data_IF_431185129470
#
_entry.id   IF_431185129470
#
_cell.length_a   1.000
_cell.length_b   1.000
_cell.length_c   1.000
_cell.angle_alpha   90.00
_cell.angle_beta   90.00
_cell.angle_gamma   90.00
#
_symmetry.space_group_name_H-M   'P 1'
#
loop_
_entity.id
_entity.type
_entity.pdbx_description
1 polymer ?
#
# COMPACT_ATOMS: atom_id res chain seq x y z
N UNK A 1 -21.88 -2.20 10.12
CA UNK A 1 -22.01 -1.39 10.83
C UNK A 1 -21.46 -0.16 9.61
N UNK A 2 -21.99 1.19 10.24
CA UNK A 2 -21.73 2.27 9.26
C UNK A 2 -19.89 2.85 9.51
N UNK A 3 -19.22 2.65 8.42
CA UNK A 3 -17.58 3.07 8.61
C UNK A 3 -17.43 4.36 9.63
N UNK A 4 -16.93 3.90 10.58
CA UNK A 4 -16.39 5.11 11.69
C UNK A 4 -14.87 5.46 11.05
N UNK A 5 -14.01 6.52 10.30
CA UNK A 5 -13.03 7.08 10.07
C UNK A 5 -11.94 6.86 11.08
N UNK A 6 -12.42 6.81 12.19
CA UNK A 6 -11.03 7.18 13.36
C UNK A 6 -11.29 5.74 14.41
N UNK A 7 -11.50 4.69 14.16
CA UNK A 7 -11.66 3.19 14.24
C UNK A 7 -11.04 2.32 13.19
N UNK A 8 -10.46 2.79 12.54
CA UNK A 8 -9.71 2.11 11.02
C UNK A 8 -8.67 2.93 10.84
N UNK A 9 -7.83 2.35 10.08
CA UNK A 9 -6.93 3.38 9.21
C UNK A 9 -6.80 3.32 8.37
N UNK A 10 -7.90 3.35 7.25
CA UNK A 10 -8.51 3.13 5.82
C UNK A 10 -7.38 3.95 4.85
N UNK A 11 -7.01 5.15 5.45
CA UNK A 11 -6.87 6.41 4.22
C UNK A 11 -5.16 6.93 5.06
N UNK A 12 -3.89 6.93 4.35
CA UNK A 12 -3.03 7.09 4.59
C UNK A 12 -3.10 8.75 5.51
N UNK A 13 -2.53 8.41 6.87
CA UNK A 13 -1.81 9.63 7.33
C UNK A 13 -3.94 9.37 8.24
N UNK A 14 -4.48 8.35 8.54
CA UNK A 14 -5.62 7.87 8.91
C UNK A 14 -6.74 9.03 8.71
N UNK A 15 -6.75 9.96 8.36
CA UNK A 15 -8.10 10.54 7.35
C UNK A 15 -7.62 11.47 5.91
N UNK A 16 -8.60 11.99 5.20
CA UNK A 16 -8.16 12.86 4.19
C UNK A 16 -7.51 14.58 4.83
N UNK A 17 -7.85 14.80 5.89
CA UNK A 17 -7.31 15.98 6.67
C UNK A 17 -5.97 15.49 6.87
N UNK A 18 -5.45 14.18 6.98
CA UNK A 18 -4.18 13.87 7.75
C UNK A 18 -4.01 13.99 9.60
N UNK A 19 -5.10 14.09 10.23
CA UNK A 19 -4.74 14.35 11.37
C UNK A 19 -4.53 13.22 11.83
N UNK A 20 -4.28 12.12 12.05
CA UNK A 20 -3.41 11.16 12.53
C UNK A 20 -4.31 10.69 13.98
N UNK A 21 -5.54 11.02 13.99
CA UNK A 21 -5.96 10.60 14.86
C UNK A 21 -6.74 9.60 15.22
N UNK A 22 -7.07 8.40 16.25
CA UNK A 22 -7.43 7.73 16.32
C UNK A 22 -8.29 7.81 17.30
N UNK A 23 -9.49 7.30 17.79
CA UNK A 23 -10.82 7.03 19.02
C UNK A 23 -10.18 5.93 19.59
N UNK A 24 -9.53 5.27 19.06
CA UNK A 24 -8.64 3.88 19.70
C UNK A 24 -8.30 3.74 21.01
N UNK A 25 -8.45 3.60 22.06
CA UNK A 25 -8.45 3.96 23.46
C UNK A 25 -7.88 2.51 24.21
N UNK A 26 -7.51 1.78 23.97
CA UNK A 26 -6.87 0.11 24.80
C UNK A 26 -5.43 0.53 24.94
N UNK A 27 -5.07 1.65 24.09
CA UNK A 27 -3.19 1.64 24.54
C UNK A 27 -3.52 3.76 25.28
N UNK A 28 -2.61 3.69 26.58
CA UNK A 28 -3.12 4.75 27.00
C UNK A 28 -1.94 5.20 27.82
N UNK A 29 -1.78 6.08 28.75
CA UNK A 29 -0.55 6.74 29.24
C UNK A 29 0.00 5.83 30.14
N UNK A 30 -1.05 4.73 30.71
CA UNK A 30 -1.14 3.57 32.06
C UNK A 30 -0.46 2.60 31.63
N UNK A 31 -0.88 2.18 30.87
CA UNK A 31 -0.03 0.72 29.89
C UNK A 31 0.18 0.54 28.51
N UNK A 32 1.05 1.66 28.07
CA UNK A 32 1.63 1.38 27.08
C UNK A 32 2.94 1.44 26.75
N UNK A 33 3.37 1.38 28.75
CA UNK A 33 4.99 0.52 29.10
C UNK A 33 4.82 -1.21 28.64
N UNK A 34 3.71 -1.46 28.95
CA UNK A 34 3.88 -3.04 29.18
C UNK A 34 2.94 -3.69 27.26
N UNK A 35 3.20 -2.41 26.53
CA UNK A 35 3.38 -3.49 24.62
C UNK A 35 4.28 -4.29 24.95
N UNK A 36 4.11 -5.23 24.17
CA UNK A 36 4.50 -6.74 23.65
C UNK A 36 4.87 -6.58 22.23
N UNK A 37 5.57 -7.10 21.34
CA UNK A 37 5.55 -7.27 19.74
C UNK A 37 4.67 -8.40 19.42
N UNK A 38 3.64 -8.52 18.90
CA UNK A 38 2.60 -9.18 19.39
C UNK A 38 3.38 -10.24 17.60
N UNK A 39 3.36 -10.09 16.80
CA UNK A 39 3.76 -10.46 15.51
C UNK A 39 4.86 -9.51 15.11
N UNK A 40 5.96 -10.41 13.65
CA UNK A 40 6.63 -9.84 13.02
C UNK A 40 5.85 -10.62 11.79
N UNK A 41 5.62 -9.28 10.76
CA UNK A 41 6.02 -9.62 9.26
C UNK A 41 7.27 -9.98 8.50
N UNK A 42 7.50 -10.60 7.77
CA UNK A 42 9.01 -11.02 7.08
C UNK A 42 8.28 -11.23 5.32
N UNK A 43 8.39 -9.63 4.62
CA UNK A 43 8.70 -9.96 3.47
C UNK A 43 9.16 -10.78 2.61
N UNK A 44 10.37 -10.42 2.91
CA UNK A 44 11.69 -11.72 2.23
C UNK A 44 11.90 -10.94 1.09
N UNK A 45 12.64 -9.60 1.07
CA UNK A 45 13.26 -8.92 -0.09
C UNK A 45 14.05 -8.04 0.72
N UNK A 46 14.85 -7.97 1.83
CA UNK A 46 15.43 -7.06 2.14
C UNK A 46 16.35 -7.58 1.19
N UNK A 47 17.54 -6.47 0.95
CA UNK A 47 18.62 -6.40 0.23
C UNK A 47 20.08 -6.06 0.96
N UNK A 48 20.70 -7.53 1.08
CA UNK A 48 21.75 -6.91 2.11
C UNK A 48 23.01 -6.26 1.46
N UNK A 49 23.29 -5.98 0.19
CA UNK A 49 24.02 -5.53 -0.73
C UNK A 49 23.79 -3.73 -0.68
N UNK A 50 22.25 -3.65 -0.15
CA UNK A 50 21.62 -1.80 -0.07
C UNK A 50 20.94 -1.67 1.07
N UNK A 51 20.96 -0.56 1.40
CA UNK A 51 20.25 -0.28 2.60
C UNK A 51 19.09 -0.24 2.23
N UNK A 52 18.49 -1.58 2.77
CA UNK A 52 16.92 -1.90 2.44
C UNK A 52 16.44 -1.04 3.94
N UNK A 53 15.07 -0.53 3.28
CA UNK A 53 14.46 0.42 4.18
C UNK A 53 12.58 0.65 3.61
N UNK A 54 12.09 -0.12 4.67
CA UNK A 54 10.39 0.23 4.61
C UNK A 54 10.05 1.56 4.68
N UNK A 55 9.30 2.67 3.99
CA UNK A 55 9.05 4.20 3.98
C UNK A 55 7.83 3.92 4.06
N UNK A 56 6.66 2.90 4.34
CA UNK A 56 5.60 2.71 4.31
C UNK A 56 4.86 3.02 5.12
N UNK A 57 4.10 3.86 4.94
CA UNK A 57 2.55 4.16 6.06
C UNK A 57 1.78 2.97 5.90
N UNK A 58 1.23 1.47 6.17
CA UNK A 58 0.78 0.96 6.16
C UNK A 58 -0.73 1.50 6.48
N UNK A 59 -1.86 1.05 6.15
CA UNK A 59 -3.04 1.34 6.24
C UNK A 59 -3.93 -0.19 6.56
N UNK A 60 -4.84 -0.07 6.87
CA UNK A 60 -5.84 -0.93 7.84
C UNK A 60 -7.35 -0.86 7.42
N UNK A 61 -8.01 -1.74 6.69
CA UNK A 61 -9.02 -1.78 6.31
C UNK A 61 -9.74 -3.34 6.95
N UNK A 62 -11.15 -3.59 7.00
CA UNK A 62 -11.58 -4.85 7.39
C UNK A 62 -10.90 -5.95 7.98
N UNK A 63 -10.03 -5.40 9.03
CA UNK A 63 -9.05 -5.84 9.81
C UNK A 63 -7.71 -6.59 8.90
N UNK A 64 -7.76 -6.15 7.44
CA UNK A 64 -6.08 -6.41 6.70
C UNK A 64 -5.49 -4.88 7.05
N UNK A 65 -3.94 -5.89 7.16
CA UNK A 65 -3.09 -4.52 6.77
C UNK A 65 -2.63 -4.54 5.53
N UNK A 66 -2.60 -3.41 5.09
CA UNK A 66 -1.92 -3.22 3.39
C UNK A 66 -0.28 -2.57 3.69
N UNK A 67 0.35 -3.09 2.75
CA UNK A 67 1.13 -1.82 2.58
C UNK A 67 2.34 -2.58 1.40
N UNK A 68 3.67 -1.57 1.53
CA UNK A 68 4.60 -1.78 0.52
C UNK A 68 5.87 -2.06 0.99
N UNK A 69 6.51 -3.62 0.45
CA UNK A 69 8.09 -3.51 1.05
C UNK A 69 8.57 -3.10 0.68
N UNK A 70 10.44 -3.23 1.27
CA UNK A 70 11.58 -2.35 0.61
C UNK A 70 11.96 -2.57 -0.87
N UNK A 71 11.27 -4.10 -1.56
CA UNK A 71 11.40 -4.42 -3.11
C UNK A 71 10.07 -3.68 -3.26
N UNK A 72 9.54 -3.18 -2.95
CA UNK A 72 7.90 -2.80 -3.81
C UNK A 72 6.89 -3.63 -3.98
N UNK A 73 7.17 -5.06 -3.54
CA UNK A 73 6.18 -5.58 -3.32
C UNK A 73 4.84 -5.40 -2.01
N UNK A 74 3.59 -4.78 -3.42
CA UNK A 74 2.81 -4.77 -1.99
C UNK A 74 2.39 -6.53 -1.47
N UNK A 75 1.69 -5.76 -0.34
CA UNK A 75 0.95 -7.18 0.82
C UNK A 75 0.20 -6.79 1.34
N UNK A 76 -0.99 -7.99 1.65
CA UNK A 76 -1.57 -8.10 2.77
C UNK A 76 -1.44 -8.97 3.95
N UNK A 77 -1.28 -8.78 4.95
CA UNK A 77 -1.34 -9.74 6.18
C UNK A 77 -2.98 -9.10 7.26
N UNK A 78 -3.31 -10.35 7.88
CA UNK A 78 -4.48 -10.16 9.01
C UNK A 78 -3.64 -9.21 9.50
N UNK A 79 -4.28 -8.65 10.37
CA UNK A 79 -3.87 -7.43 11.25
C UNK A 79 -4.07 -7.93 12.59
N UNK A 80 -4.70 -8.80 13.08
CA UNK A 80 -4.79 -9.55 14.31
C UNK A 80 -3.06 -10.54 14.50
N UNK A 81 -3.03 -11.04 13.34
CA UNK A 81 -2.02 -12.22 13.44
C UNK A 81 -0.60 -12.19 13.00
N UNK A 82 -0.86 -11.25 12.08
CA UNK A 82 0.67 -10.90 10.93
C UNK A 82 0.74 -12.00 9.93
N UNK A 83 -0.51 -13.11 9.84
CA UNK A 83 -0.53 -13.40 8.81
C UNK A 83 -0.53 -13.50 7.14
N UNK A 84 0.10 -13.82 6.56
CA UNK A 84 0.55 -13.21 5.06
C UNK A 84 -0.78 -13.93 4.34
N UNK A 85 -1.74 -13.16 3.32
CA UNK A 85 -2.81 -13.00 2.78
C UNK A 85 -2.82 -13.16 1.44
N UNK A 86 -1.91 -12.16 0.71
CA UNK A 86 -1.53 -12.21 -0.25
C UNK A 86 0.00 -11.61 -0.09
N UNK A 87 0.90 -11.80 -0.98
CA UNK A 87 1.62 -10.65 -1.93
C UNK A 87 1.82 -10.46 -3.43
N UNK A 88 2.06 -9.37 -3.84
CA UNK A 88 1.91 -9.01 -5.36
C UNK A 88 3.74 -8.35 -5.55
N UNK A 89 4.03 -8.93 -6.77
CA UNK A 89 5.32 -8.67 -6.90
C UNK A 89 5.11 -7.79 -8.43
N UNK A 90 5.36 -6.26 -8.37
CA UNK A 90 5.14 -5.36 -9.58
C UNK A 90 6.10 -5.31 -10.75
N UNK A 91 7.72 -6.22 -10.42
CA UNK A 91 8.39 -6.55 -11.32
C UNK A 91 8.79 -8.06 -12.06
N UNK A 92 7.87 -8.79 -11.74
CA UNK A 92 7.83 -10.22 -12.71
C UNK A 92 7.61 -10.47 -13.93
N UNK A 93 7.93 -8.83 -14.96
CA UNK A 93 7.99 -8.93 -16.09
C UNK A 93 8.82 -8.51 -16.56
N UNK A 94 9.25 -6.90 -15.78
CA UNK A 94 10.61 -6.11 -15.98
C UNK A 94 11.11 -5.50 -14.90
N UNK A 95 11.98 -5.07 -14.39
CA UNK A 95 12.84 -4.13 -13.28
C UNK A 95 12.59 -2.62 -13.56
N UNK A 96 11.63 -1.64 -14.59
CA UNK A 96 11.73 -0.62 -14.69
C UNK A 96 10.45 -0.15 -13.60
N UNK A 97 11.71 0.67 -12.84
CA UNK A 97 11.70 1.73 -11.50
C UNK A 97 11.46 0.89 -10.25
N UNK A 98 12.40 -0.12 -10.33
CA UNK A 98 12.90 -1.27 -8.98
C UNK A 98 13.50 -0.25 -7.95
N UNK A 99 14.12 0.85 -8.14
CA UNK A 99 15.16 1.41 -7.43
C UNK A 99 13.89 2.99 -6.69
N UNK A 100 13.22 3.11 -7.24
CA UNK A 100 11.74 3.76 -6.35
C UNK A 100 12.05 3.45 -5.25
N UNK A 101 10.41 4.69 -4.77
CA UNK A 101 10.33 4.26 -2.88
C UNK A 101 8.93 4.05 -2.99
N UNK A 102 8.43 3.43 -2.00
CA UNK A 102 6.77 3.85 -2.19
C UNK A 102 6.43 3.84 -0.48
N UNK A 103 5.77 4.68 -0.29
CA UNK A 103 5.26 5.41 1.05
C UNK A 103 3.80 4.73 1.59
N UNK A 104 3.01 4.09 0.53
CA UNK A 104 1.77 3.58 1.50
C UNK A 104 1.22 3.05 -0.35
N UNK A 105 -0.14 2.97 0.32
CA UNK A 105 -0.97 2.12 -0.86
C UNK A 105 -2.23 2.53 -0.44
N UNK A 106 -3.15 3.14 -1.47
CA UNK A 106 -4.73 3.51 -1.21
C UNK A 106 -5.50 2.54 -1.06
N UNK A 107 -6.34 2.59 -0.40
CA UNK A 107 -7.30 1.48 -0.36
C UNK A 107 -8.60 2.16 -0.72
N UNK A 108 -9.48 1.29 -1.86
CA UNK A 108 -10.98 2.51 -2.67
C UNK A 108 -11.90 1.08 -2.46
N UNK A 109 -13.06 1.51 -1.94
CA UNK A 109 -14.13 0.44 -2.49
C UNK A 109 -15.06 1.46 -3.05
N UNK A 110 -16.08 0.74 -3.98
CA UNK A 110 -17.01 0.84 -4.89
C UNK A 110 -18.43 1.66 -3.67
N UNK A 111 -19.34 2.16 -3.88
CA UNK A 111 -21.07 2.53 -3.25
C UNK A 111 -21.36 1.72 -2.80
N UNK A 112 -21.11 0.41 -3.36
CA UNK A 112 -21.89 -1.16 -3.14
C UNK A 112 -21.06 -1.91 -1.77
N UNK A 113 -20.03 -1.48 -1.90
CA UNK A 113 -18.98 -2.21 -1.06
C UNK A 113 -18.52 -3.38 -1.61
N UNK A 114 -19.07 -4.03 -2.55
CA UNK A 114 -18.71 -5.12 -3.52
C UNK A 114 -17.39 -5.10 -4.41
N UNK A 115 -16.62 -4.06 -4.50
CA UNK A 115 -15.21 -4.32 -5.56
C UNK A 115 -14.45 -3.20 -4.35
N UNK A 116 -13.81 -3.81 -4.31
CA UNK A 116 -12.23 -3.25 -3.37
C UNK A 116 -11.33 -3.62 -3.80
N UNK A 117 -10.44 -2.28 -3.53
CA UNK A 117 -8.94 -2.44 -4.40
C UNK A 117 -7.67 -2.20 -3.76
N UNK A 118 -6.80 -2.42 -4.07
CA UNK A 118 -5.72 -1.44 -3.33
C UNK A 118 -4.79 -1.02 -4.73
N UNK A 119 -4.80 0.30 -4.41
CA UNK A 119 -3.98 1.46 -5.61
C UNK A 119 -2.41 1.51 -4.89
N UNK A 120 -1.67 1.22 -5.84
CA UNK A 120 0.06 1.91 -5.24
C UNK A 120 0.65 1.91 -6.73
N UNK A 121 1.49 2.58 -6.56
CA UNK A 121 2.62 2.96 -7.11
C UNK A 121 4.06 1.97 -7.06
N UNK A 122 5.39 1.47 -8.15
CA UNK A 122 6.16 1.31 -8.39
C UNK A 122 6.88 1.60 -9.30
N UNK A 123 7.83 2.71 -9.39
CA UNK A 123 8.11 3.41 -10.22
C UNK A 123 6.81 4.05 -11.13
N UNK A 124 7.00 4.31 -12.37
CA UNK A 124 5.91 4.68 -13.44
C UNK A 124 4.74 3.99 -13.44
N UNK A 125 4.56 2.92 -12.45
CA UNK A 125 3.62 1.81 -12.72
C UNK A 125 2.59 1.98 -11.35
N UNK A 126 1.10 2.53 -12.38
CA UNK A 126 -0.07 2.55 -10.82
C UNK A 126 -0.72 1.22 -11.45
N UNK A 127 -0.79 0.73 -10.50
CA UNK A 127 -1.28 -0.86 -10.52
C UNK A 127 -2.60 -0.62 -9.27
N UNK A 128 -3.62 -1.67 -9.74
CA UNK A 128 -5.04 -1.55 -8.93
C UNK A 128 -4.70 -3.46 -8.93
N UNK A 129 -5.19 -3.91 -7.48
CA UNK A 129 -5.52 -4.82 -7.44
C UNK A 129 -6.56 -5.60 -6.84
N UNK A 130 -6.98 -6.44 -6.90
CA UNK A 130 -8.60 -6.66 -5.79
C UNK A 130 -8.15 -6.86 -4.74
N UNK A 131 -8.78 -6.16 -3.45
CA UNK A 131 -8.30 -6.24 -2.20
C UNK A 131 -7.97 -7.56 -1.19
N UNK A 132 -8.84 -8.17 -1.58
CA UNK A 132 -9.01 -9.39 -1.10
C UNK A 132 -7.99 -10.44 -1.77
N UNK A 133 -7.37 -10.84 -2.91
CA UNK A 133 -6.63 -11.73 -3.28
C UNK A 133 -5.46 -11.12 -3.91
N UNK A 134 -5.07 -9.60 -3.92
CA UNK A 134 -4.16 -9.03 -4.49
C UNK A 134 -3.85 -9.48 -6.22
N UNK A 135 -4.89 -10.06 -6.99
CA UNK A 135 -4.96 -9.98 -7.90
C UNK A 135 -4.88 -8.64 -9.09
N UNK A 136 -4.52 -8.81 -10.30
CA UNK A 136 -4.54 -7.14 -10.99
C UNK A 136 -6.43 -7.39 -11.25
N UNK A 137 -6.46 -6.20 -10.92
CA UNK A 137 -7.83 -5.90 -11.05
C UNK A 137 -7.99 -5.70 -13.19
N UNK A 138 -8.43 -6.93 -13.55
CA UNK A 138 -8.45 -6.38 -15.31
C UNK A 138 -9.40 -5.71 -16.04
N UNK A 139 -10.43 -4.59 -15.35
CA UNK A 139 -10.68 -3.76 -15.56
C UNK A 139 -10.41 -2.41 -15.51
N UNK A 140 -9.13 -2.44 -14.97
CA UNK A 140 -8.18 -0.94 -14.73
C UNK A 140 -6.71 -1.31 -15.67
N UNK A 141 -7.20 0.06 -16.29
CA UNK A 141 -5.83 0.18 -17.76
C UNK A 141 -5.71 -0.49 -18.00
N UNK A 142 -4.69 -1.34 -18.15
CA UNK A 142 -4.14 -2.74 -18.93
C UNK A 142 -3.77 -3.66 -18.24
N UNK A 143 -4.72 -4.64 -18.03
CA UNK A 143 -4.61 -5.86 -17.22
C UNK A 143 -4.44 -5.06 -15.41
N UNK A 144 -5.05 -4.27 -15.29
CA UNK A 144 -4.43 -3.67 -13.69
C UNK A 144 -3.45 -2.74 -13.68
N UNK A 145 -2.77 -2.24 -14.25
CA UNK A 145 -1.46 -1.28 -14.95
C UNK A 145 -1.72 -0.32 -15.72
N UNK A 146 -1.72 1.39 -15.02
CA UNK A 146 -1.80 2.26 -15.88
C UNK A 146 0.15 2.66 -15.52
N UNK A 147 0.81 2.94 -17.10
CA UNK A 147 1.69 4.04 -16.96
C UNK A 147 1.51 5.31 -16.97
N UNK A 148 2.59 5.60 -16.10
CA UNK A 148 2.59 7.27 -15.45
C UNK A 148 3.12 8.28 -16.42
N UNK A 149 4.28 7.58 -16.86
CA UNK A 149 5.42 7.89 -18.23
C UNK A 149 4.81 8.16 -19.61
N UNK A 150 3.76 7.33 -19.70
CA UNK A 150 3.14 7.69 -20.84
C UNK A 150 2.09 8.76 -21.22
N UNK A 151 1.42 9.06 -22.43
CA UNK A 151 0.41 9.74 -22.84
C UNK A 151 0.26 11.02 -22.00
N UNK A 152 1.14 12.07 -21.99
CA UNK A 152 1.86 12.80 -20.83
C UNK A 152 1.47 13.98 -22.16
N UNK A 153 0.32 15.22 -21.75
CA UNK A 153 0.40 16.03 -22.27
C UNK A 153 1.65 16.98 -22.23
N UNK A 154 2.61 16.57 -23.34
CA UNK A 154 3.50 17.38 -23.04
C UNK A 154 4.59 17.38 -24.04
N UNK A 155 4.96 18.47 -25.05
CA UNK A 155 5.84 18.17 -25.99
C UNK A 155 7.24 17.31 -25.95
N UNK A 156 8.06 16.83 -25.36
CA UNK A 156 9.01 16.12 -25.09
C UNK A 156 9.59 15.63 -23.90
N UNK A 157 9.23 13.74 -24.12
CA UNK A 157 9.19 13.09 -22.82
C UNK A 157 10.04 12.19 -23.11
N UNK A 158 11.49 12.83 -24.23
CA UNK A 158 12.75 12.06 -23.89
C UNK A 158 13.59 12.07 -23.05
N UNK A 159 14.07 10.92 -22.22
CA UNK A 159 14.23 11.04 -20.71
C UNK A 159 14.09 11.64 -19.93
N UNK A 160 12.30 11.72 -19.55
CA UNK A 160 11.87 12.20 -18.56
C UNK A 160 11.36 10.54 -17.54
N UNK A 161 12.28 10.81 -16.45
CA UNK A 161 11.54 10.14 -15.43
C UNK A 161 10.43 9.89 -14.27
N UNK A 162 9.43 9.32 -14.68
CA UNK A 162 8.02 9.64 -13.88
C UNK A 162 7.82 8.42 -12.51
N UNK A 163 7.60 8.81 -11.44
CA UNK A 163 7.66 8.26 -10.25
C UNK A 163 6.48 8.60 -9.24
N UNK A 164 6.06 7.57 -9.18
CA UNK A 164 4.83 7.93 -7.81
C UNK A 164 5.72 7.25 -7.15
N UNK A 165 5.10 7.78 -5.52
CA UNK A 165 6.02 7.69 -4.45
C UNK A 165 4.95 7.78 -3.24
N UNK A 166 3.49 8.81 -3.22
CA UNK A 166 2.84 8.80 -2.52
C UNK A 166 1.87 7.85 -2.76
N UNK A 167 1.26 7.37 -1.88
CA UNK A 167 -0.23 7.19 -1.77
C UNK A 167 -1.32 7.72 -2.73
N UNK A 168 -2.32 8.05 -2.70
CA UNK A 168 -2.89 9.15 -3.89
C UNK A 168 -4.20 9.36 -2.88
#
# INVERSE_FOLDING_TARGET
SEYNPYREWRVYHGDHSSSKYSELAQINTENVQQLEVAWIYHSGDKNDFYSSQIQCSPIVANNILYGVSPGLKAFAVDAATGKEIWQFNPFQHDNLGRWSISRGVAYWEDGSGNQKRILFTAGPKLFSLDAATGKPDTDFGKNGLVRLDRDLDRKNTEGLEVFGTTPG
#
